data_IF_898832417447
#
_entry.id   IF_898832417447
#
_cell.length_a   1.000
_cell.length_b   1.000
_cell.length_c   1.000
_cell.angle_alpha   90.00
_cell.angle_beta   90.00
_cell.angle_gamma   90.00
#
_symmetry.space_group_name_H-M   'P 1'
#
loop_
_entity.id
_entity.type
_entity.pdbx_description
1 polymer ?
#
# COMPACT_ATOMS: atom_id res chain seq x y z
N UNK A 1 -44.09 30.56 29.31
CA UNK A 1 -43.35 30.54 30.34
C UNK A 1 -41.63 30.55 30.23
N UNK A 2 -40.97 31.36 30.22
CA UNK A 2 -39.64 31.74 30.22
C UNK A 2 -38.67 31.33 31.28
N UNK A 3 -37.69 30.64 30.69
CA UNK A 3 -36.67 29.87 31.71
C UNK A 3 -35.53 30.46 31.32
N UNK A 4 -34.67 31.88 31.94
CA UNK A 4 -33.39 31.55 31.65
C UNK A 4 -32.60 30.39 32.18
N UNK A 5 -31.49 30.37 31.42
CA UNK A 5 -30.30 29.74 31.96
C UNK A 5 -29.20 30.66 32.03
N UNK A 6 -28.29 31.29 32.42
CA UNK A 6 -27.32 31.64 33.00
C UNK A 6 -25.93 31.25 32.06
N UNK A 7 -25.08 31.83 31.41
CA UNK A 7 -23.59 32.08 31.28
C UNK A 7 -22.80 31.03 32.13
N UNK A 8 -21.70 30.26 31.46
CA UNK A 8 -20.56 29.74 31.80
C UNK A 8 -19.84 30.50 31.18
N UNK A 9 -18.94 31.37 31.75
CA UNK A 9 -17.68 31.99 31.07
C UNK A 9 -16.41 31.01 31.07
N UNK A 10 -16.22 30.97 30.04
CA UNK A 10 -15.21 29.99 29.43
C UNK A 10 -13.81 30.83 29.32
N UNK A 11 -12.84 31.05 30.67
CA UNK A 11 -11.63 30.86 30.87
C UNK A 11 -10.94 30.39 29.36
N UNK A 12 -10.00 31.24 28.95
CA UNK A 12 -9.23 31.14 27.49
C UNK A 12 -7.47 30.74 28.44
N UNK A 13 -7.59 29.07 29.13
CA UNK A 13 -5.76 29.64 29.29
C UNK A 13 -5.14 29.81 28.00
N UNK A 14 -4.65 31.01 27.43
CA UNK A 14 -3.58 31.00 26.63
C UNK A 14 -2.15 30.66 26.96
N UNK A 15 -1.99 29.44 26.75
CA UNK A 15 -1.12 27.93 26.84
C UNK A 15 0.00 28.58 25.82
N UNK A 16 1.17 29.42 26.46
CA UNK A 16 2.00 30.14 25.75
C UNK A 16 3.22 28.82 25.55
N UNK A 17 2.76 28.13 23.90
CA UNK A 17 3.67 27.52 23.56
C UNK A 17 5.39 28.33 23.35
N UNK A 18 6.66 28.04 23.96
CA UNK A 18 7.50 28.37 23.70
C UNK A 18 8.49 27.44 23.26
N UNK A 19 8.62 27.71 21.74
CA UNK A 19 9.03 27.22 20.98
C UNK A 19 10.94 27.04 21.81
N UNK A 20 11.14 26.00 22.20
CA UNK A 20 12.46 25.93 22.13
C UNK A 20 13.03 25.77 21.10
N UNK A 21 13.75 26.88 20.09
CA UNK A 21 14.13 26.55 19.34
C UNK A 21 16.01 26.84 19.64
N UNK A 22 16.59 25.39 19.87
CA UNK A 22 17.87 24.59 20.03
C UNK A 22 18.32 25.11 18.22
N UNK A 23 19.00 26.64 18.48
CA UNK A 23 20.01 26.96 17.54
C UNK A 23 21.37 26.06 17.70
N UNK A 24 21.12 24.79 17.04
CA UNK A 24 22.36 24.49 16.74
C UNK A 24 23.86 24.93 15.84
N UNK A 25 23.80 25.91 15.70
CA UNK A 25 25.08 26.30 14.69
C UNK A 25 26.02 25.52 14.63
N UNK A 26 26.01 24.24 14.19
CA UNK A 26 27.17 23.91 13.53
C UNK A 26 27.52 24.49 11.97
N UNK A 27 28.45 24.36 11.43
CA UNK A 27 28.93 24.00 10.05
C UNK A 27 28.05 22.77 9.31
N UNK A 28 27.05 22.72 9.02
CA UNK A 28 26.88 21.62 8.11
C UNK A 28 27.39 21.59 6.94
N UNK A 29 28.55 21.33 6.65
CA UNK A 29 28.73 21.14 5.03
C UNK A 29 28.05 19.93 4.70
N UNK A 30 27.27 20.13 3.63
CA UNK A 30 26.54 19.54 3.22
C UNK A 30 27.04 17.99 2.11
N UNK A 31 27.25 17.06 3.58
CA UNK A 31 28.11 15.89 2.62
C UNK A 31 26.94 15.37 2.07
N UNK A 32 26.84 16.12 0.10
CA UNK A 32 26.67 15.12 -0.58
C UNK A 32 27.27 13.88 -0.96
N UNK A 33 26.95 12.85 -0.27
CA UNK A 33 26.71 11.79 -0.01
C UNK A 33 26.59 11.43 -1.87
N UNK A 34 27.42 11.34 -2.53
CA UNK A 34 27.45 10.82 -3.47
C UNK A 34 26.23 9.34 -4.17
N UNK A 35 25.46 9.08 -4.46
CA UNK A 35 25.12 7.95 -4.55
C UNK A 35 25.13 7.20 -5.73
N UNK A 36 26.08 6.39 -5.21
CA UNK A 36 27.18 5.31 -6.54
C UNK A 36 25.60 4.56 -6.65
N UNK A 37 25.10 4.81 -7.86
CA UNK A 37 24.42 4.00 -8.46
C UNK A 37 25.05 2.98 -8.94
N UNK A 38 24.90 2.02 -8.28
CA UNK A 38 24.88 0.43 -8.26
C UNK A 38 24.65 -0.04 -9.53
N UNK A 39 24.99 0.03 -10.65
CA UNK A 39 24.65 -0.88 -12.33
C UNK A 39 23.88 -1.91 -11.53
N UNK A 40 22.42 -1.98 -11.76
CA UNK A 40 21.27 -3.10 -11.88
C UNK A 40 21.80 -3.83 -12.60
N UNK A 41 21.77 -4.89 -12.48
CA UNK A 41 22.04 -6.09 -13.41
C UNK A 41 20.74 -6.25 -14.17
N UNK A 42 20.90 -6.42 -15.42
CA UNK A 42 19.40 -6.58 -16.01
C UNK A 42 18.51 -7.75 -15.55
N UNK A 43 17.43 -6.98 -15.56
CA UNK A 43 16.29 -7.79 -14.75
C UNK A 43 16.04 -9.08 -14.69
N UNK A 44 16.23 -10.05 -13.56
CA UNK A 44 15.99 -11.04 -13.69
C UNK A 44 14.35 -11.38 -14.23
N UNK A 45 14.62 -12.48 -15.12
CA UNK A 45 13.21 -12.87 -15.92
C UNK A 45 12.05 -12.98 -14.52
N UNK A 46 10.82 -12.47 -15.32
CA UNK A 46 9.82 -12.62 -13.83
C UNK A 46 10.00 -13.99 -13.59
N UNK A 47 9.68 -13.96 -12.40
CA UNK A 47 9.53 -14.74 -11.24
C UNK A 47 7.92 -15.72 -12.07
N UNK A 48 7.91 -17.02 -12.21
CA UNK A 48 7.01 -17.41 -12.83
C UNK A 48 5.61 -16.71 -12.08
N UNK A 49 5.00 -16.22 -13.17
CA UNK A 49 3.08 -15.91 -13.09
C UNK A 49 2.46 -16.83 -13.09
N UNK A 50 1.39 -17.06 -11.78
CA UNK A 50 0.38 -18.08 -12.18
C UNK A 50 -0.48 -18.03 -13.39
N UNK A 51 -0.64 -19.04 -13.65
CA UNK A 51 -1.50 -19.56 -14.89
C UNK A 51 -2.37 -18.62 -15.68
N UNK A 52 -3.38 -18.18 -14.18
CA UNK A 52 -4.28 -16.93 -14.39
C UNK A 52 -3.82 -15.75 -14.85
N UNK A 53 -2.78 -15.27 -13.96
CA UNK A 53 -2.41 -14.42 -14.48
C UNK A 53 -1.70 -13.85 -16.08
N UNK A 54 -1.03 -14.94 -16.42
CA UNK A 54 -0.38 -15.43 -17.30
C UNK A 54 -1.99 -15.11 -18.56
N UNK A 55 -2.43 -15.93 -17.85
CA UNK A 55 -4.08 -16.04 -18.90
C UNK A 55 -4.59 -14.72 -19.18
N UNK A 56 -4.59 -14.11 -18.05
CA UNK A 56 -5.20 -12.70 -18.35
C UNK A 56 -4.21 -11.43 -18.58
N UNK A 57 -3.05 -11.48 -19.02
CA UNK A 57 -2.10 -11.13 -19.91
C UNK A 57 -2.42 -11.35 -21.37
N UNK A 58 -2.64 -12.09 -21.56
CA UNK A 58 -2.64 -12.89 -23.50
C UNK A 58 -4.29 -12.50 -23.35
N UNK A 59 -5.07 -12.56 -22.09
CA UNK A 59 -6.49 -12.17 -22.76
C UNK A 59 -6.45 -10.80 -23.43
N UNK A 60 -5.43 -9.68 -22.79
CA UNK A 60 -5.67 -8.39 -23.60
C UNK A 60 -4.10 -8.17 -24.46
N UNK A 61 -3.86 -9.58 -25.11
CA UNK A 61 -2.53 -9.19 -25.92
C UNK A 61 -1.01 -7.99 -25.30
N UNK A 62 -1.18 -8.68 -24.23
CA UNK A 62 -0.05 -8.01 -23.36
C UNK A 62 0.93 -9.20 -22.77
N UNK A 63 2.22 -8.73 -23.27
CA UNK A 63 3.13 -9.64 -23.07
C UNK A 63 4.02 -9.42 -22.04
N UNK A 64 4.16 -9.66 -20.87
CA UNK A 64 4.45 -9.74 -19.67
C UNK A 64 5.92 -9.33 -19.71
N UNK A 65 6.66 -10.35 -20.47
CA UNK A 65 8.21 -9.98 -20.74
C UNK A 65 8.48 -8.44 -21.01
N UNK A 66 7.76 -7.70 -21.59
CA UNK A 66 7.72 -6.51 -21.73
C UNK A 66 7.85 -5.20 -20.46
N UNK A 67 7.20 -5.73 -19.67
CA UNK A 67 7.05 -4.45 -17.91
C UNK A 67 8.56 -5.33 -17.03
N UNK A 68 8.46 -4.35 -16.72
CA UNK A 68 9.32 -4.10 -15.41
C UNK A 68 9.21 -4.19 -14.43
N UNK A 69 7.91 -5.14 -13.67
CA UNK A 69 7.73 -5.29 -12.75
C UNK A 69 7.77 -7.26 -12.32
N UNK A 70 8.54 -7.20 -10.85
CA UNK A 70 8.42 -8.58 -10.52
C UNK A 70 8.45 -9.32 -9.99
N UNK A 71 7.22 -10.71 -10.05
CA UNK A 71 6.30 -11.49 -8.94
C UNK A 71 6.59 -12.01 -8.04
N UNK A 72 7.94 -11.23 -7.75
CA UNK A 72 8.52 -11.47 -6.41
C UNK A 72 7.98 -11.07 -5.34
N UNK A 73 7.80 -12.07 -4.39
CA UNK A 73 7.14 -11.30 -2.86
C UNK A 73 7.67 -11.87 -1.79
N UNK A 74 8.10 -11.47 -0.56
CA UNK A 74 8.36 -11.54 0.36
C UNK A 74 8.88 -10.36 1.45
N UNK A 75 8.40 -11.39 2.86
CA UNK A 75 7.88 -10.38 4.16
C UNK A 75 8.72 -11.11 4.80
N UNK A 76 10.02 -10.34 5.52
CA UNK A 76 10.08 -11.21 6.89
C UNK A 76 9.29 -11.06 8.36
N UNK A 77 8.88 -11.69 8.90
CA UNK A 77 8.68 -11.98 10.26
C UNK A 77 9.10 -10.61 11.18
N UNK A 78 10.36 -10.73 11.21
CA UNK A 78 11.69 -9.99 11.79
C UNK A 78 11.90 -8.87 12.41
N UNK A 79 10.88 -8.01 10.91
CA UNK A 79 11.60 -6.38 11.05
C UNK A 79 10.50 -5.77 11.97
N UNK A 80 9.86 -6.20 13.26
CA UNK A 80 9.50 -5.61 14.32
C UNK A 80 10.12 -6.22 15.55
N UNK A 81 10.99 -6.77 15.21
CA UNK A 81 11.75 -7.31 16.77
C UNK A 81 13.03 -6.57 16.12
N UNK A 82 13.95 -6.88 14.97
CA UNK A 82 14.68 -6.06 14.48
C UNK A 82 14.90 -4.75 14.54
N UNK A 83 14.03 -3.86 14.68
CA UNK A 83 13.33 -2.50 14.95
C UNK A 83 13.63 -1.85 16.34
N UNK A 84 12.82 -3.21 17.43
CA UNK A 84 12.96 -2.80 18.89
C UNK A 84 14.52 -3.00 19.43
N UNK A 85 14.96 -3.84 18.52
CA UNK A 85 16.60 -4.32 19.53
C UNK A 85 17.71 -3.07 18.48
N UNK A 86 17.47 -2.64 17.21
CA UNK A 86 17.71 -1.27 16.93
C UNK A 86 17.62 0.09 17.61
N UNK A 87 16.24 0.06 18.15
CA UNK A 87 15.80 0.85 18.68
C UNK A 87 16.24 1.32 19.95
N UNK A 88 16.84 0.54 21.01
CA UNK A 88 16.77 -0.11 21.88
C UNK A 88 18.58 0.36 21.39
N UNK A 89 19.62 -0.23 21.20
CA UNK A 89 21.14 0.21 20.71
C UNK A 89 21.42 1.81 20.38
N UNK A 90 20.36 2.24 19.46
CA UNK A 90 20.26 3.96 19.49
C UNK A 90 20.38 4.75 20.48
N UNK A 91 19.60 4.33 21.30
CA UNK A 91 18.72 4.92 22.79
C UNK A 91 20.32 4.70 23.69
N UNK A 92 20.50 3.67 23.93
CA UNK A 92 21.95 3.49 24.97
C UNK A 92 23.18 4.35 24.04
N UNK A 93 23.08 4.22 23.00
CA UNK A 93 24.61 5.22 22.27
C UNK A 93 24.49 6.60 22.70
N UNK A 94 22.96 7.35 22.48
CA UNK A 94 22.32 8.45 22.69
C UNK A 94 22.83 8.81 24.05
N UNK A 95 22.72 7.80 25.22
CA UNK A 95 22.80 8.16 26.42
C UNK A 95 24.72 7.89 26.36
N UNK A 96 25.16 7.44 25.70
CA UNK A 96 26.95 7.49 26.27
C UNK A 96 27.57 8.64 25.26
N UNK A 97 26.85 9.34 24.57
CA UNK A 97 27.10 10.62 24.45
C UNK A 97 26.60 11.79 25.05
N UNK A 98 26.34 11.59 26.25
CA UNK A 98 25.79 12.52 26.87
C UNK A 98 24.48 13.13 26.96
N UNK A 99 23.54 12.57 26.26
CA UNK A 99 22.22 12.82 25.93
C UNK A 99 21.17 12.76 26.76
N UNK A 100 20.67 13.31 27.68
CA UNK A 100 20.17 12.77 28.82
C UNK A 100 17.88 13.05 28.17
N UNK A 101 17.60 11.87 27.93
CA UNK A 101 16.42 11.63 27.65
C UNK A 101 15.37 11.98 29.00
N UNK A 102 14.03 13.07 29.27
CA UNK A 102 13.77 13.05 30.50
C UNK A 102 12.96 11.26 30.64
N UNK A 103 12.67 11.31 31.84
CA UNK A 103 12.12 10.36 32.24
C UNK A 103 10.85 9.75 31.69
N UNK A 104 10.30 11.18 31.82
CA UNK A 104 8.70 10.79 31.26
C UNK A 104 8.38 10.73 29.81
N UNK A 105 9.51 11.20 29.35
CA UNK A 105 9.57 11.19 27.39
C UNK A 105 10.15 10.10 27.06
N UNK A 106 11.06 8.77 28.05
CA UNK A 106 11.79 7.71 27.56
C UNK A 106 10.74 6.90 26.77
N UNK A 107 9.83 6.43 27.33
CA UNK A 107 8.63 5.72 26.93
C UNK A 107 8.55 5.81 25.50
N UNK A 108 8.05 7.11 25.52
CA UNK A 108 7.78 8.01 24.07
C UNK A 108 8.54 8.03 22.81
N UNK A 109 9.63 8.79 23.21
CA UNK A 109 10.76 8.43 22.27
C UNK A 109 10.95 7.02 21.82
N UNK A 110 11.05 6.30 22.59
CA UNK A 110 11.72 4.79 22.40
C UNK A 110 10.24 3.94 21.63
N UNK A 111 9.09 4.39 21.28
CA UNK A 111 7.62 3.68 20.30
C UNK A 111 8.13 4.64 18.99
N UNK A 112 8.20 5.93 19.20
CA UNK A 112 8.22 6.62 18.14
C UNK A 112 9.93 6.10 17.25
N UNK A 113 10.72 5.70 17.95
CA UNK A 113 11.95 5.19 17.25
C UNK A 113 11.63 4.21 16.66
N UNK A 114 11.00 3.33 17.16
CA UNK A 114 10.66 1.59 17.26
C UNK A 114 9.79 1.86 15.71
N UNK A 115 8.57 2.35 15.66
CA UNK A 115 7.88 2.98 14.60
C UNK A 115 8.76 3.22 13.51
N UNK A 116 9.82 4.40 13.40
CA UNK A 116 10.23 4.94 12.53
C UNK A 116 11.59 4.00 12.03
N UNK A 117 11.78 3.50 12.75
CA UNK A 117 13.07 2.28 12.19
C UNK A 117 12.60 0.93 11.57
N UNK A 118 11.29 0.90 11.82
CA UNK A 118 10.17 -0.48 11.66
C UNK A 118 9.75 0.04 10.07
N UNK A 119 8.86 1.42 9.94
CA UNK A 119 8.79 1.62 8.80
C UNK A 119 9.78 2.27 7.86
N UNK A 120 10.81 2.62 8.12
CA UNK A 120 12.36 2.22 7.31
C UNK A 120 12.27 1.41 6.86
N UNK A 121 12.66 0.31 7.75
CA UNK A 121 13.08 -1.15 7.17
C UNK A 121 11.61 -2.06 6.43
N UNK A 122 10.74 -1.60 6.23
CA UNK A 122 9.60 -1.88 5.93
C UNK A 122 10.16 -1.41 4.21
N UNK A 123 9.89 -0.17 4.09
CA UNK A 123 9.94 0.45 2.76
C UNK A 123 11.44 -0.13 2.48
N UNK A 124 12.53 0.27 2.83
CA UNK A 124 14.11 -1.11 2.46
C UNK A 124 13.59 -2.03 1.68
N UNK A 125 12.87 -2.96 2.41
CA UNK A 125 12.29 -4.76 1.70
C UNK A 125 11.81 -4.43 0.92
N UNK A 126 10.70 -3.06 0.98
CA UNK A 126 10.08 -3.21 -0.48
C UNK A 126 10.79 -2.38 -1.45
N UNK A 127 11.11 -1.61 -1.44
CA UNK A 127 11.70 -0.91 -2.81
C UNK A 127 13.46 -1.27 -2.78
N UNK A 128 14.30 -1.75 -2.01
CA UNK A 128 15.59 -1.58 -2.59
C UNK A 128 15.56 -3.50 -2.89
N UNK A 129 15.21 -4.44 -2.66
CA UNK A 129 14.90 -5.93 -3.28
C UNK A 129 13.87 -5.78 -4.29
N UNK A 130 13.07 -4.38 -4.48
CA UNK A 130 12.22 -4.90 -6.22
C UNK A 130 11.41 -5.65 -6.10
N UNK A 131 10.61 -5.29 -4.92
CA UNK A 131 9.75 -6.61 -4.28
C UNK A 131 8.23 -5.59 -4.56
N UNK A 132 8.02 -5.74 -6.40
CA UNK A 132 6.93 -5.32 -6.94
C UNK A 132 5.43 -6.44 -6.87
N UNK A 133 5.74 -7.41 -6.54
CA UNK A 133 4.55 -8.62 -5.71
C UNK A 133 3.46 -8.78 -6.99
N UNK A 134 3.76 -8.65 -7.95
CA UNK A 134 3.32 -8.37 -9.36
C UNK A 134 2.52 -9.25 -9.85
N UNK A 135 1.91 -9.37 -10.31
CA UNK A 135 0.18 -9.71 -10.62
C UNK A 135 -1.00 -9.78 -11.66
N UNK A 136 -1.56 -10.03 -12.55
CA UNK A 136 -2.98 -9.56 -12.75
C UNK A 136 -4.34 -10.40 -12.91
N UNK A 137 -5.16 -9.73 -13.51
CA UNK A 137 -6.35 -10.56 -13.82
C UNK A 137 -7.27 -9.79 -14.34
N UNK A 138 -8.34 -10.36 -15.41
CA UNK A 138 -8.95 -10.29 -16.39
C UNK A 138 -10.63 -10.07 -15.40
N UNK A 139 -10.99 -8.72 -15.34
CA UNK A 139 -12.05 -8.54 -14.54
C UNK A 139 -13.13 -9.02 -15.97
N UNK A 140 -13.71 -9.91 -15.25
CA UNK A 140 -14.39 -11.28 -16.34
C UNK A 140 -14.87 -10.55 -17.57
N UNK A 141 -16.04 -10.22 -18.18
CA UNK A 141 -16.60 -9.68 -19.61
C UNK A 141 -16.01 -8.19 -19.42
N UNK A 142 -16.10 -7.11 -18.06
CA UNK A 142 -15.80 -5.76 -18.77
C UNK A 142 -14.90 -5.39 -19.37
N UNK A 143 -15.11 -4.44 -20.04
CA UNK A 143 -13.83 -4.01 -20.76
C UNK A 143 -13.71 -2.34 -20.32
N UNK A 144 -12.59 -1.65 -21.16
CA UNK A 144 -12.05 -0.45 -20.93
C UNK A 144 -12.89 0.56 -21.97
N UNK A 145 -12.91 1.69 -21.72
CA UNK A 145 -13.70 2.75 -22.96
C UNK A 145 -13.39 2.35 -24.10
N UNK A 146 -11.94 1.95 -24.86
CA UNK A 146 -11.97 1.25 -26.06
C UNK A 146 -12.60 0.09 -26.24
N UNK A 147 -13.15 -0.64 -25.63
CA UNK A 147 -13.73 -2.01 -25.56
C UNK A 147 -12.80 -3.27 -25.43
N UNK A 148 -11.53 -2.98 -24.74
CA UNK A 148 -10.94 -4.26 -24.53
C UNK A 148 -11.14 -4.67 -23.57
N UNK A 149 -10.52 -5.99 -22.96
CA UNK A 149 -10.64 -6.99 -21.93
C UNK A 149 -9.74 -5.78 -20.86
N UNK A 150 -10.59 -5.54 -19.47
CA UNK A 150 -10.47 -4.37 -18.54
C UNK A 150 -9.02 -5.78 -17.56
N UNK A 151 -8.03 -5.28 -17.55
CA UNK A 151 -7.34 -5.47 -16.22
C UNK A 151 -7.04 -4.56 -15.41
N UNK A 152 -7.09 -5.99 -13.97
CA UNK A 152 -6.86 -5.13 -12.66
C UNK A 152 -5.45 -5.94 -12.60
N UNK A 153 -4.12 -4.94 -12.46
CA UNK A 153 -3.08 -4.85 -12.29
C UNK A 153 -2.53 -4.95 -10.55
N UNK A 154 -2.03 -6.01 -9.85
CA UNK A 154 -1.45 -5.23 -8.64
C UNK A 154 -0.14 -5.12 -8.84
N UNK A 155 0.49 -4.25 -7.61
CA UNK A 155 1.92 -3.77 -7.07
C UNK A 155 2.37 -3.28 -5.82
N UNK A 156 3.40 -3.33 -5.47
CA UNK A 156 3.48 -2.31 -4.15
C UNK A 156 4.37 -1.27 -4.60
N UNK A 157 4.36 -0.94 -3.67
CA UNK A 157 5.12 1.07 -4.17
C UNK A 157 6.69 0.32 -5.10
N UNK A 158 6.99 0.93 -5.95
CA UNK A 158 8.46 0.69 -7.15
C UNK A 158 9.08 1.60 -6.23
N UNK A 159 10.76 1.65 -6.43
CA UNK A 159 11.76 2.44 -6.36
C UNK A 159 12.05 3.64 -7.59
N UNK A 160 12.00 4.69 -7.51
CA UNK A 160 11.54 5.82 -8.66
C UNK A 160 10.82 5.53 -9.66
N UNK A 161 9.34 5.71 -8.78
CA UNK A 161 8.15 5.53 -9.94
C UNK A 161 8.16 6.12 -11.11
N UNK A 162 8.96 7.34 -11.55
CA UNK A 162 9.13 8.11 -12.67
C UNK A 162 10.34 7.64 -13.65
N UNK A 163 11.24 6.60 -12.99
CA UNK A 163 12.28 6.20 -14.04
C UNK A 163 11.56 5.38 -15.29
N UNK A 164 12.55 5.09 -16.37
CA UNK A 164 11.55 4.75 -17.37
C UNK A 164 11.85 3.05 -17.63
N UNK A 165 13.16 2.97 -16.29
CA UNK A 165 13.65 1.56 -16.28
C UNK A 165 12.43 0.78 -15.00
N UNK A 166 11.41 1.65 -14.44
CA UNK A 166 10.43 1.62 -13.30
C UNK A 166 9.61 0.53 -13.68
N UNK A 167 8.85 -0.09 -12.90
CA UNK A 167 7.70 -1.05 -12.54
C UNK A 167 6.53 0.00 -13.26
N UNK A 168 6.39 0.88 -12.26
CA UNK A 168 5.27 1.91 -12.64
C UNK A 168 5.34 2.11 -14.16
N UNK A 169 6.35 2.98 -14.46
CA UNK A 169 6.51 3.91 -16.01
C UNK A 169 6.10 2.66 -16.79
N UNK A 170 6.21 1.50 -16.82
CA UNK A 170 6.81 0.25 -17.40
C UNK A 170 5.05 0.01 -17.79
N UNK A 171 4.30 0.09 -16.91
CA UNK A 171 2.91 -0.62 -16.67
C UNK A 171 2.01 0.60 -17.53
N UNK A 172 2.62 1.79 -17.08
CA UNK A 172 1.61 2.92 -18.29
C UNK A 172 1.81 3.04 -19.18
N UNK A 173 3.30 2.64 -19.93
CA UNK A 173 3.97 2.72 -21.39
C UNK A 173 2.98 1.42 -22.09
N UNK A 174 3.36 0.64 -21.15
CA UNK A 174 2.99 -0.87 -21.87
C UNK A 174 1.68 -1.83 -22.04
N UNK A 175 1.57 -2.19 -20.89
CA UNK A 175 -0.29 -2.09 -20.65
C UNK A 175 -0.85 -1.58 -19.91
N UNK A 176 -0.85 -0.09 -20.69
CA UNK A 176 -1.68 0.87 -21.05
C UNK A 176 -2.48 1.37 -19.85
N UNK A 177 -1.96 1.57 -18.15
CA UNK A 177 -2.74 1.88 -17.14
C UNK A 177 -3.01 3.21 -17.21
N UNK A 178 -4.47 2.83 -17.26
CA UNK A 178 -4.70 4.73 -17.09
C UNK A 178 -5.10 5.28 -15.81
N UNK A 179 -5.14 4.29 -14.70
CA UNK A 179 -5.74 4.65 -13.13
C UNK A 179 -5.06 4.14 -12.45
N UNK A 180 -4.25 4.61 -11.36
CA UNK A 180 -3.54 3.58 -10.07
C UNK A 180 -4.08 4.01 -8.57
N UNK A 181 -4.48 3.34 -8.24
CA UNK A 181 -5.38 2.99 -6.99
C UNK A 181 -4.54 2.44 -5.76
N UNK A 182 -4.21 3.28 -5.19
CA UNK A 182 -2.88 3.35 -4.22
C UNK A 182 -4.20 3.47 -2.76
N UNK A 183 -3.77 1.82 -2.32
CA UNK A 183 -4.86 1.75 -1.17
C UNK A 183 -3.97 2.03 0.22
N UNK A 184 -2.58 2.75 0.12
CA UNK A 184 -1.88 2.75 1.28
C UNK A 184 -2.51 3.86 2.38
N UNK A 185 -2.85 3.92 2.96
CA UNK A 185 -3.33 5.04 4.49
C UNK A 185 -2.13 5.18 5.48
N UNK A 186 -1.52 3.89 5.27
CA UNK A 186 -0.26 4.36 6.35
C UNK A 186 0.66 5.01 7.21
N UNK A 187 1.49 5.08 7.99
CA UNK A 187 2.50 5.66 8.36
C UNK A 187 4.01 6.06 7.36
N UNK A 188 3.83 5.25 7.06
CA UNK A 188 5.23 5.03 5.81
C UNK A 188 5.55 5.84 5.51
N UNK A 189 6.71 6.84 5.17
CA UNK A 189 6.67 7.88 4.88
C UNK A 189 6.89 7.37 3.08
N UNK A 190 5.87 7.55 2.18
CA UNK A 190 5.56 7.38 0.86
C UNK A 190 5.41 7.99 -0.01
N UNK A 191 5.31 9.61 0.39
CA UNK A 191 5.44 11.06 -0.38
C UNK A 191 5.77 11.51 -1.34
N UNK A 192 7.08 11.48 -1.71
CA UNK A 192 7.83 11.24 -2.88
C UNK A 192 7.78 10.29 -3.64
N UNK A 193 7.33 8.90 -3.51
CA UNK A 193 6.32 7.65 -4.73
C UNK A 193 5.30 8.21 -4.68
N UNK A 194 4.68 8.51 -4.12
CA UNK A 194 3.18 8.85 -4.32
C UNK A 194 3.11 10.24 -5.48
N UNK A 195 3.92 11.10 -5.09
CA UNK A 195 3.85 11.91 -5.92
C UNK A 195 4.75 11.71 -7.14
N UNK A 196 5.58 10.89 -7.53
CA UNK A 196 6.49 10.38 -8.63
C UNK A 196 5.36 9.52 -9.45
N UNK A 197 4.57 8.61 -8.62
CA UNK A 197 3.42 7.49 -9.64
C UNK A 197 2.55 8.93 -10.00
N UNK A 198 1.89 9.56 -9.31
CA UNK A 198 1.40 10.64 -9.98
C UNK A 198 1.51 11.19 -11.09
N UNK A 199 2.60 11.64 -10.65
CA UNK A 199 3.32 12.93 -11.86
C UNK A 199 3.16 11.71 -13.39
N UNK A 200 3.41 10.37 -13.14
CA UNK A 200 3.72 9.27 -14.28
C UNK A 200 2.70 9.49 -14.96
N UNK A 201 1.42 8.81 -14.02
CA UNK A 201 -0.03 8.75 -14.40
C UNK A 201 -0.52 9.52 -15.21
N UNK A 202 -0.52 10.94 -14.65
CA UNK A 202 -1.05 11.95 -14.97
C UNK A 202 -0.43 12.81 -16.36
N UNK A 203 0.92 12.35 -16.56
CA UNK A 203 1.76 12.75 -17.83
C UNK A 203 0.99 11.76 -18.93
N UNK A 204 0.61 10.60 -18.79
CA UNK A 204 0.19 9.67 -19.48
C UNK A 204 -1.77 9.96 -19.86
N UNK A 205 -2.47 10.71 -19.24
CA UNK A 205 -3.56 11.56 -19.57
C UNK A 205 -4.57 10.65 -18.62
N UNK A 206 -3.78 9.89 -17.26
CA UNK A 206 -4.40 9.04 -16.50
C UNK A 206 -5.03 9.62 -15.15
N UNK A 207 -5.13 9.09 -14.50
CA UNK A 207 -5.85 9.43 -12.96
C UNK A 207 -4.98 8.96 -12.21
N UNK A 208 -5.19 9.68 -10.70
CA UNK A 208 -4.72 8.56 -9.36
C UNK A 208 -5.26 8.64 -8.09
N UNK A 209 -5.72 7.64 -7.83
CA UNK A 209 -6.44 7.66 -6.47
C UNK A 209 -5.66 7.11 -5.14
N UNK A 210 -5.58 8.43 -3.93
CA UNK A 210 -5.05 7.76 -2.54
C UNK A 210 -5.91 7.60 -1.94
N UNK A 211 -5.94 6.69 -0.66
CA UNK A 211 -6.90 5.77 0.07
C UNK A 211 -6.17 7.01 1.20
N UNK A 212 -4.96 7.62 1.48
CA UNK A 212 -4.57 9.03 2.72
C UNK A 212 -5.98 10.33 2.51
N UNK A 213 -6.18 10.48 1.57
CA UNK A 213 -6.90 11.56 0.51
C UNK A 213 -8.99 11.12 0.84
N UNK A 214 -8.63 9.62 1.31
CA UNK A 214 -10.38 8.81 1.64
C UNK A 214 -11.11 8.52 2.94
N UNK A 215 -12.50 9.56 3.14
CA UNK A 215 -13.10 9.22 4.28
C UNK A 215 -13.02 7.05 4.45
N UNK A 216 -12.73 6.61 3.39
CA UNK A 216 -13.35 5.35 3.03
C UNK A 216 -11.61 4.51 3.29
N UNK A 217 -10.81 5.18 3.58
CA UNK A 217 -9.25 4.43 2.37
C UNK A 217 -8.36 4.09 4.43
N UNK A 218 -9.42 4.12 5.25
CA UNK A 218 -8.61 3.74 6.49
C UNK A 218 -9.30 2.22 6.90
N UNK A 219 -10.20 1.59 6.19
CA UNK A 219 -11.30 0.46 6.41
C UNK A 219 -10.35 -0.80 7.07
N UNK A 220 -8.60 -0.80 6.83
CA UNK A 220 -7.99 -2.19 6.98
C UNK A 220 -7.79 -1.71 8.38
N UNK A 221 -7.64 -0.56 8.89
CA UNK A 221 -7.67 -0.35 10.23
C UNK A 221 -8.16 -0.69 10.96
N UNK A 222 -9.77 -0.15 10.78
CA UNK A 222 -10.51 0.07 11.73
C UNK A 222 -11.38 -1.77 11.44
N UNK A 223 -10.83 -2.19 10.72
CA UNK A 223 -11.14 -4.02 10.44
C UNK A 223 -10.16 -4.38 11.66
N UNK A 224 -9.07 -4.04 11.67
CA UNK A 224 -7.96 -4.65 12.91
C UNK A 224 -8.32 -4.38 14.15
N UNK A 225 -8.63 -3.15 14.57
CA UNK A 225 -9.17 -2.82 15.81
C UNK A 225 -10.46 -3.05 16.42
N UNK A 226 -11.43 -2.65 15.48
CA UNK A 226 -12.83 -3.40 15.69
C UNK A 226 -13.03 -5.04 16.34
N UNK A 227 -13.32 -5.15 16.91
CA UNK A 227 -13.58 -6.62 17.61
C UNK A 227 -15.51 -6.63 16.61
N UNK A 228 -15.83 -7.90 16.01
CA UNK A 228 -17.08 -8.53 15.48
C UNK A 228 -17.42 -7.80 14.37
N UNK A 229 -18.89 -8.61 14.10
CA UNK A 229 -19.43 -8.20 12.97
C UNK A 229 -19.83 -6.44 12.09
N UNK A 230 -20.03 -5.66 13.45
CA UNK A 230 -20.10 -4.49 12.92
C UNK A 230 -19.22 -3.88 12.26
N UNK A 231 -18.30 -4.12 12.59
CA UNK A 231 -16.60 -3.23 12.05
C UNK A 231 -16.36 -4.12 10.59
N UNK A 232 -16.55 -5.10 10.86
CA UNK A 232 -16.54 -6.07 9.19
C UNK A 232 -17.46 -5.57 8.10
N UNK A 233 -18.63 -5.49 8.55
CA UNK A 233 -19.74 -4.99 7.64
C UNK A 233 -19.68 -3.43 7.26
N UNK A 234 -18.87 -2.79 8.07
CA UNK A 234 -18.14 -1.01 7.69
C UNK A 234 -17.22 -1.23 6.74
N UNK A 235 -16.11 -2.04 6.98
CA UNK A 235 -15.11 -2.51 6.06
C UNK A 235 -15.23 -3.17 4.86
N UNK A 236 -16.36 -3.84 4.68
CA UNK A 236 -16.86 -4.30 3.50
C UNK A 236 -17.60 -3.74 2.56
N UNK A 237 -18.64 -2.50 3.31
CA UNK A 237 -18.93 -1.18 2.27
C UNK A 237 -18.26 -0.25 1.90
N UNK A 238 -17.33 0.03 2.78
CA UNK A 238 -15.75 0.88 2.47
C UNK A 238 -15.37 0.78 1.06
N UNK A 239 -14.40 -0.95 1.14
CA UNK A 239 -14.25 -2.02 0.06
C UNK A 239 -15.02 -1.67 -1.25
N UNK A 240 -16.03 -2.01 -1.17
CA UNK A 240 -17.24 -1.99 -1.96
C UNK A 240 -17.22 -0.45 -2.70
N UNK A 241 -17.15 0.47 -1.81
CA UNK A 241 -17.46 1.76 -2.59
C UNK A 241 -15.94 2.35 -3.39
N UNK A 242 -15.00 2.00 -2.84
CA UNK A 242 -13.96 1.69 -3.24
C UNK A 242 -13.46 0.95 -4.69
N UNK A 243 -14.02 -0.28 -4.74
CA UNK A 243 -14.39 -0.92 -5.70
C UNK A 243 -15.24 -0.64 -6.96
N UNK A 244 -16.51 -0.10 -6.23
CA UNK A 244 -17.32 0.66 -7.68
C UNK A 244 -16.50 2.25 -7.95
N UNK A 245 -16.52 2.93 -7.13
CA UNK A 245 -15.81 4.25 -7.77
C UNK A 245 -14.60 4.49 -8.43
N UNK A 246 -13.67 3.56 -7.42
CA UNK A 246 -12.64 4.45 -8.17
C UNK A 246 -11.80 2.90 -9.02
N UNK A 247 -12.21 1.70 -9.02
CA UNK A 247 -11.57 1.27 -10.00
C UNK A 247 -12.33 0.50 -10.57
N UNK A 248 -13.61 0.11 -10.79
CA UNK A 248 -14.45 -0.20 -12.10
C UNK A 248 -15.17 1.46 -12.60
N UNK A 249 -15.07 2.61 -11.90
CA UNK A 249 -15.83 3.16 -12.54
C UNK A 249 -15.11 4.62 -12.13
N UNK A 250 -13.75 5.20 -12.68
CA UNK A 250 -12.67 5.90 -11.94
C UNK A 250 -13.18 7.22 -12.43
N UNK A 251 -13.30 8.43 -11.62
CA UNK A 251 -14.29 9.52 -12.32
C UNK A 251 -15.52 9.37 -12.59
N UNK A 252 -15.94 8.28 -12.58
CA UNK A 252 -17.46 7.91 -12.76
C UNK A 252 -18.02 7.25 -13.91
N UNK A 253 -16.44 7.24 -14.67
CA UNK A 253 -16.88 6.92 -16.21
C UNK A 253 -15.96 5.08 -16.20
N UNK A 254 -16.12 4.83 -17.19
CA UNK A 254 -15.64 3.60 -17.53
C UNK A 254 -13.87 3.76 -17.22
N UNK A 255 -13.24 2.55 -17.46
CA UNK A 255 -11.63 2.83 -16.97
C UNK A 255 -10.79 3.32 -18.45
N UNK A 256 -9.81 4.03 -18.49
CA UNK A 256 -9.77 4.46 -20.00
C UNK A 256 -8.95 3.68 -21.00
N UNK A 257 -8.49 2.55 -20.06
CA UNK A 257 -7.17 1.61 -19.71
C UNK A 257 -6.96 0.29 -18.47
N UNK A 258 -6.10 -0.20 -18.46
CA UNK A 258 -6.15 -0.92 -17.36
C UNK A 258 -5.77 -0.45 -15.97
N UNK A 259 -6.56 -0.95 -14.95
CA UNK A 259 -5.75 -0.46 -13.60
C UNK A 259 -5.07 -0.96 -12.79
N UNK A 260 -4.32 -0.45 -12.10
CA UNK A 260 -3.18 -0.99 -11.25
C UNK A 260 -3.38 -0.27 -9.70
N UNK A 261 -3.86 -1.66 -9.26
CA UNK A 261 -3.93 -1.68 -7.77
C UNK A 261 -2.85 -1.88 -6.56
N UNK A 262 -2.65 -0.58 -5.92
CA UNK A 262 -1.23 -1.02 -4.84
C UNK A 262 -1.30 -0.90 -3.32
N UNK A 263 -0.69 -0.83 -2.50
CA UNK A 263 -0.34 -0.82 -1.27
C UNK A 263 1.20 -0.39 -0.64
N UNK A 264 1.45 -1.00 0.32
CA UNK A 264 2.88 -0.76 0.68
C UNK A 264 3.38 -2.20 -0.04
N UNK A 265 3.52 -3.12 0.20
CA UNK A 265 3.82 -4.36 -0.20
C UNK A 265 3.14 -4.69 -1.12
N UNK A 266 1.61 -4.31 -1.50
CA UNK A 266 1.15 -5.09 -2.67
C UNK A 266 0.58 -6.36 -2.06
N UNK A 267 0.16 -6.40 -0.77
CA UNK A 267 0.32 -7.66 -0.01
C UNK A 267 -1.50 -7.97 0.25
N UNK A 268 -2.06 -7.46 1.98
CA UNK A 268 -3.11 -6.97 2.67
C UNK A 268 -4.04 -6.25 1.71
N UNK A 269 -4.05 -5.34 1.89
CA UNK A 269 -5.02 -4.35 1.48
C UNK A 269 -5.21 -4.58 -0.32
N UNK A 270 -4.39 -4.87 -0.56
CA UNK A 270 -4.60 -5.41 -2.28
C UNK A 270 -4.95 -6.80 -2.71
N UNK A 271 -3.98 -7.61 -1.76
CA UNK A 271 -4.75 -9.10 -1.95
C UNK A 271 -6.43 -9.17 -1.56
N UNK A 272 -6.63 -8.63 -0.16
CA UNK A 272 -7.81 -8.31 -0.05
C UNK A 272 -8.76 -8.06 -1.37
N UNK A 273 -8.45 -6.74 -1.98
CA UNK A 273 -9.52 -6.51 -2.99
C UNK A 273 -9.76 -7.23 -3.96
N UNK A 274 -7.93 -7.63 -4.64
CA UNK A 274 -7.97 -8.57 -5.59
C UNK A 274 -9.05 -9.89 -5.23
N UNK A 275 -8.80 -10.73 -3.81
CA UNK A 275 -9.33 -11.69 -3.86
C UNK A 275 -10.74 -11.40 -3.92
N UNK A 276 -11.39 -10.35 -3.63
CA UNK A 276 -12.90 -9.84 -3.43
C UNK A 276 -13.15 -9.92 -5.32
N UNK A 277 -12.41 -9.01 -5.91
CA UNK A 277 -12.29 -9.62 -7.75
C UNK A 277 -12.56 -10.86 -7.96
N UNK A 278 -11.69 -11.69 -7.93
CA UNK A 278 -11.79 -12.87 -8.11
C UNK A 278 -13.27 -13.94 -7.40
N UNK A 279 -13.34 -13.89 -6.55
CA UNK A 279 -14.95 -14.18 -6.39
C UNK A 279 -15.87 -14.01 -6.43
N UNK A 280 -15.98 -12.69 -6.16
CA UNK A 280 -17.24 -12.24 -6.76
C UNK A 280 -17.36 -11.59 -8.18
N UNK A 281 -16.58 -11.22 -8.79
CA UNK A 281 -16.68 -10.65 -10.51
C UNK A 281 -16.08 -11.82 -11.25
N UNK A 282 -14.89 -12.70 -10.63
CA UNK A 282 -14.84 -13.77 -11.82
C UNK A 282 -15.68 -14.97 -11.80
N UNK A 283 -15.83 -15.15 -10.03
CA UNK A 283 -16.46 -16.49 -9.87
C UNK A 283 -15.73 -17.42 -9.64
N UNK A 284 -14.34 -17.09 -9.76
CA UNK A 284 -13.43 -17.91 -9.22
C UNK A 284 -13.90 -18.98 -8.24
N UNK A 285 -12.99 -20.00 -8.07
CA UNK A 285 -13.49 -21.53 -7.08
C UNK A 285 -12.41 -20.89 -5.76
N UNK A 286 -12.96 -20.67 -4.48
CA UNK A 286 -12.74 -20.57 -3.24
C UNK A 286 -11.28 -20.98 -3.12
N UNK A 287 -10.57 -22.27 -3.42
CA UNK A 287 -9.59 -22.68 -3.27
C UNK A 287 -8.43 -21.91 -3.87
N UNK A 288 -8.96 -21.45 -5.37
CA UNK A 288 -7.89 -21.00 -6.01
C UNK A 288 -7.87 -19.76 -5.19
N UNK A 289 -8.96 -18.92 -4.92
CA UNK A 289 -8.76 -17.58 -4.60
C UNK A 289 -7.83 -17.69 -3.15
N UNK A 290 -8.17 -18.56 -2.52
CA UNK A 290 -7.65 -18.71 -1.22
C UNK A 290 -5.80 -19.22 -1.51
N UNK A 291 -5.48 -19.54 -2.32
CA UNK A 291 -3.81 -20.22 -2.82
C UNK A 291 -3.40 -18.98 -3.54
N UNK A 292 -3.73 -18.22 -4.62
CA UNK A 292 -3.80 -16.88 -5.40
C UNK A 292 -3.53 -15.85 -3.99
N UNK A 293 -4.14 -15.73 -2.90
CA UNK A 293 -3.97 -14.84 -1.97
C UNK A 293 -2.53 -15.35 -1.05
N UNK A 294 -2.27 -16.37 -0.83
CA UNK A 294 -1.36 -16.93 0.31
C UNK A 294 0.14 -16.60 -0.87
N UNK A 295 -0.25 -17.16 -1.75
CA UNK A 295 0.84 -16.82 -2.73
C UNK A 295 1.43 -15.18 -2.63
N UNK A 296 0.48 -14.84 -2.90
CA UNK A 296 1.32 -13.02 -2.80
C UNK A 296 1.52 -12.44 -1.78
N UNK A 297 0.87 -13.36 -0.15
CA UNK A 297 1.31 -12.75 1.02
C UNK A 297 2.53 -13.47 1.59
N UNK A 298 3.32 -13.92 0.33
CA UNK A 298 4.67 -15.30 0.47
C UNK A 298 4.60 -15.90 1.41
N UNK A 299 3.36 -17.39 1.78
CA UNK A 299 2.87 -17.31 2.36
C UNK A 299 3.14 -19.32 1.91
N UNK A 300 4.35 -19.91 2.67
CA UNK A 300 4.57 -21.10 2.13
C UNK A 300 4.37 -22.28 3.26
N UNK A 301 4.34 -21.84 4.73
CA UNK A 301 3.58 -22.91 5.62
C UNK A 301 3.46 -22.51 7.20
N UNK A 302 2.70 -22.70 7.85
CA UNK A 302 2.58 -22.56 8.94
C UNK A 302 3.91 -21.97 10.03
N UNK A 303 5.08 -22.11 9.93
CA UNK A 303 6.22 -21.61 10.27
C UNK A 303 6.75 -20.79 9.42
N UNK A 304 6.25 -20.22 8.41
CA UNK A 304 7.20 -19.56 7.10
C UNK A 304 5.84 -18.94 6.62
N UNK A 305 5.16 -17.89 7.74
CA UNK A 305 3.89 -17.52 7.16
C UNK A 305 3.82 -16.26 6.28
N UNK A 306 5.17 -15.46 5.75
CA UNK A 306 5.37 -14.33 5.38
C UNK A 306 4.65 -13.06 5.70
N UNK A 307 3.47 -12.26 4.94
CA UNK A 307 2.64 -11.52 5.06
C UNK A 307 1.46 -12.09 5.58
N UNK A 308 1.28 -13.27 5.78
CA UNK A 308 -0.24 -13.93 5.89
C UNK A 308 -1.21 -13.65 7.20
N UNK A 309 -1.81 -13.08 7.27
CA UNK A 309 -3.00 -13.04 8.55
C UNK A 309 -3.95 -13.86 7.93
N UNK A 310 -4.90 -14.29 8.71
CA UNK A 310 -6.31 -15.17 8.59
C UNK A 310 -7.12 -14.11 8.49
N UNK A 311 -7.40 -13.39 9.55
CA UNK A 311 -8.45 -12.18 8.72
C UNK A 311 -9.17 -11.77 7.47
N UNK A 312 -7.66 -11.32 6.85
CA UNK A 312 -7.65 -11.12 5.63
C UNK A 312 -8.53 -12.12 4.59
N UNK A 313 -7.95 -13.28 4.59
CA UNK A 313 -8.75 -14.12 3.75
C UNK A 313 -10.47 -14.75 4.40
N UNK A 314 -10.52 -14.52 5.72
CA UNK A 314 -11.95 -14.48 6.50
C UNK A 314 -12.72 -13.16 6.06
N UNK A 315 -12.06 -12.23 5.75
CA UNK A 315 -12.86 -10.82 5.32
C UNK A 315 -12.80 -11.40 3.73
N UNK A 316 -12.38 -11.90 3.10
CA UNK A 316 -12.51 -12.17 1.04
C UNK A 316 -13.50 -12.99 1.47
N UNK A 317 -13.85 -13.84 2.34
CA UNK A 317 -14.38 -15.60 2.30
C UNK A 317 -15.40 -15.00 2.60
N UNK A 318 -15.88 -14.07 3.44
CA UNK A 318 -17.67 -13.31 4.12
C UNK A 318 -17.67 -12.18 3.15
N UNK A 319 -16.86 -11.67 2.32
CA UNK A 319 -17.44 -10.36 1.71
C UNK A 319 -18.86 -10.52 1.00
N UNK A 320 -19.82 -9.84 1.34
CA UNK A 320 -20.91 -9.58 0.23
C UNK A 320 -20.85 -9.44 -0.88
N UNK A 321 -20.75 -10.16 -2.49
CA UNK A 321 -20.69 -10.41 -2.83
C UNK A 321 -21.80 -9.06 -3.74
N UNK A 322 -22.89 -8.90 -3.23
CA UNK A 322 -24.27 -8.16 -3.81
C UNK A 322 -23.73 -6.84 -3.48
N UNK A 323 -22.86 -6.22 -3.06
CA UNK A 323 -22.19 -4.98 -3.03
C UNK A 323 -21.50 -4.52 -3.91
N UNK A 324 -20.67 -5.50 -4.94
CA UNK A 324 -20.03 -5.02 -6.09
C UNK A 324 -21.06 -5.12 -7.23
N UNK A 325 -21.58 -4.58 -8.44
CA UNK A 325 -22.25 -4.77 -9.27
C UNK A 325 -21.36 -5.38 -10.21
N UNK A 326 -22.78 -6.63 -10.33
CA UNK A 326 -22.47 -7.70 -11.62
C UNK A 326 -22.10 -7.42 -12.76
N UNK A 327 -21.08 -7.76 -13.68
CA UNK A 327 -20.91 -7.40 -14.81
C UNK A 327 -21.74 -7.43 -15.90
#
# INVERSE_FOLDING_TARGET
MVKRWLSSSTRLSVMLMVPVSLVVSGCVSAVQVAQTTVPRTASAQVETLLPSEAEAFASAGLDPAQLRCLARQRWSTTLRSDAKFTASQVLDEIGRHGVQIPDDKRELVRRQLIDTLFWRMVLTQIIDDDLHNFGATRLGNLTDGAGKPLLLLRTAFTARPAATDSCVYSLVATAKVRHIVNLYSGPMPTGDLEASERQVIQAAGGSYYSARDDPHGNWREDLRQGEGGQARQTAMAAVAEVIKTQILRPNGAAPKGSVVIHCGGGMHRTGMIFGVFERCINKTPWPEVQAGYQRHVGYRSPSERGGFEEQNLKFIEEFDCSLVPSP
#
